data_IF_071186085939
#
_entry.id   IF_071186085939
#
_cell.length_a   1.000
_cell.length_b   1.000
_cell.length_c   1.000
_cell.angle_alpha   90.00
_cell.angle_beta   90.00
_cell.angle_gamma   90.00
#
_symmetry.space_group_name_H-M   'P 1'
#
loop_
_entity.id
_entity.type
_entity.pdbx_description
1 polymer ?
#
# COMPACT_ATOMS: atom_id res chain seq x y z
N UNK A 1 -13.69 9.72 -0.88
CA UNK A 1 -13.64 9.00 -2.30
C UNK A 1 -13.90 7.53 -2.19
N UNK A 2 -14.41 7.21 -3.08
CA UNK A 2 -15.09 5.44 -2.71
C UNK A 2 -13.58 4.22 -2.70
N UNK A 3 -14.01 3.68 -2.26
CA UNK A 3 -12.74 2.38 -2.08
C UNK A 3 -12.33 2.31 -3.45
N UNK A 4 -13.58 1.67 -4.93
CA UNK A 4 -13.18 1.70 -5.63
C UNK A 4 -12.31 2.68 -6.46
N UNK A 5 -12.80 3.85 -6.25
CA UNK A 5 -12.04 5.53 -7.00
C UNK A 5 -10.16 5.12 -6.43
N UNK A 6 -10.31 4.63 -4.78
CA UNK A 6 -9.06 4.74 -4.25
C UNK A 6 -7.73 3.70 -4.72
N UNK A 7 -8.57 2.83 -5.38
CA UNK A 7 -7.62 1.50 -5.39
C UNK A 7 -7.66 1.41 -6.79
N UNK A 8 -8.65 2.06 -8.19
CA UNK A 8 -8.02 2.73 -9.35
C UNK A 8 -6.74 3.32 -9.39
N UNK A 9 -6.25 4.21 -8.62
CA UNK A 9 -5.06 4.53 -8.73
C UNK A 9 -3.72 3.78 -8.71
N UNK A 10 -4.19 2.54 -8.52
CA UNK A 10 -2.67 1.72 -8.42
C UNK A 10 -2.84 0.68 -9.66
N UNK A 11 -1.75 0.21 -10.03
CA UNK A 11 -1.07 -0.92 -10.60
C UNK A 11 -1.10 -2.04 -9.77
N UNK A 12 -2.04 -3.05 -10.53
CA UNK A 12 -2.36 -4.22 -9.88
C UNK A 12 -1.55 -5.64 -10.68
N UNK A 13 -0.98 -6.46 -10.20
CA UNK A 13 -0.83 -8.21 -10.84
C UNK A 13 -1.17 -8.41 -9.86
N UNK A 14 -0.92 -10.51 -10.24
CA UNK A 14 -1.18 -11.14 -9.46
C UNK A 14 0.17 -11.54 -8.18
N UNK A 15 -0.25 -11.91 -7.08
CA UNK A 15 1.02 -12.19 -6.13
C UNK A 15 0.86 -12.60 -4.65
N UNK A 16 1.53 -12.18 -3.59
CA UNK A 16 1.25 -12.23 -1.98
C UNK A 16 1.32 -11.28 -1.52
N UNK A 17 0.31 -11.25 -0.97
CA UNK A 17 0.16 -9.77 0.06
C UNK A 17 1.31 -9.77 1.53
N UNK A 18 1.87 -8.86 1.64
CA UNK A 18 2.98 -9.05 2.23
C UNK A 18 2.28 -8.65 4.19
N UNK A 19 1.50 -8.11 4.06
CA UNK A 19 0.68 -7.72 5.07
C UNK A 19 -0.29 -8.66 5.81
N UNK A 20 -1.25 -9.72 5.08
CA UNK A 20 -2.19 -10.61 5.39
C UNK A 20 -1.83 -12.13 5.34
N UNK A 21 -0.69 -11.84 4.41
CA UNK A 21 -0.40 -13.29 3.54
C UNK A 21 -0.95 -14.35 2.59
N UNK A 22 -2.31 -13.71 1.99
CA UNK A 22 -3.22 -13.96 1.27
C UNK A 22 -2.03 -14.49 -0.11
N UNK A 23 -2.30 -15.60 -0.95
CA UNK A 23 -1.54 -15.54 -2.17
C UNK A 23 -2.09 -15.87 -2.88
N UNK A 24 -2.03 -15.66 -4.39
CA UNK A 24 -2.67 -16.08 -5.21
C UNK A 24 -3.97 -14.44 -5.43
N UNK A 25 -3.80 -13.78 -5.05
CA UNK A 25 -4.51 -12.48 -5.11
C UNK A 25 -3.94 -11.27 -5.97
N UNK A 26 -4.88 -10.45 -6.31
CA UNK A 26 -3.83 -9.55 -7.25
C UNK A 26 -3.16 -7.92 -5.68
N UNK A 27 -2.21 -7.83 -5.87
CA UNK A 27 -1.42 -7.03 -5.18
C UNK A 27 -1.25 -5.99 -6.02
N UNK A 28 -0.71 -4.65 -5.20
CA UNK A 28 0.15 -3.32 -6.00
C UNK A 28 1.14 -3.09 -4.85
N UNK A 29 2.48 -2.72 -5.52
CA UNK A 29 3.46 -2.45 -4.75
C UNK A 29 3.41 -1.07 -4.18
N UNK A 30 3.86 -1.21 -2.84
CA UNK A 30 3.70 -0.35 -1.65
C UNK A 30 4.76 0.18 -0.72
N UNK A 31 5.75 -0.43 -1.38
CA UNK A 31 7.19 0.36 -1.28
C UNK A 31 8.33 -0.74 -1.08
N UNK A 32 9.48 -0.81 -0.50
CA UNK A 32 10.83 -1.74 -0.20
C UNK A 32 11.28 -1.57 1.28
N UNK A 33 11.77 -2.63 1.43
CA UNK A 33 12.57 -2.61 2.70
C UNK A 33 14.24 -2.85 2.54
N UNK A 34 15.04 -2.48 3.04
CA UNK A 34 16.20 -2.93 2.58
C UNK A 34 16.97 -3.81 3.72
N UNK A 35 17.77 -4.90 4.01
CA UNK A 35 18.26 -5.34 5.08
C UNK A 35 19.27 -4.92 5.52
N UNK A 36 19.61 -5.29 6.53
CA UNK A 36 21.25 -4.90 7.04
C UNK A 36 22.51 -5.39 5.88
N UNK A 37 22.35 -6.80 5.66
CA UNK A 37 22.59 -7.33 4.25
C UNK A 37 22.54 -6.85 3.25
N UNK A 38 21.75 -5.89 3.06
CA UNK A 38 22.23 -4.97 0.83
C UNK A 38 21.15 -5.38 0.84
N UNK A 39 20.41 -6.44 0.94
CA UNK A 39 19.26 -7.13 0.03
C UNK A 39 18.36 -5.59 0.06
N UNK A 40 17.20 -6.03 -0.75
CA UNK A 40 16.00 -4.35 -1.09
C UNK A 40 14.75 -5.49 -1.79
N UNK A 41 13.94 -5.63 -0.94
CA UNK A 41 12.70 -6.13 -1.41
C UNK A 41 11.44 -5.56 -1.45
N UNK A 42 11.38 -5.62 -2.59
CA UNK A 42 9.90 -5.35 -2.55
C UNK A 42 8.59 -6.00 -1.86
N UNK A 43 8.07 -4.94 -1.42
CA UNK A 43 6.41 -4.84 -0.19
C UNK A 43 5.15 -5.21 -1.30
N UNK A 44 4.42 -5.63 -1.36
CA UNK A 44 3.05 -5.38 -2.10
C UNK A 44 1.71 -6.07 -1.25
N UNK A 45 0.96 -5.65 -1.44
CA UNK A 45 -0.91 -5.42 -0.78
C UNK A 45 -2.12 -5.76 -2.05
N UNK A 46 -2.64 -6.66 -1.20
CA UNK A 46 -3.51 -6.57 -1.68
C UNK A 46 -4.82 -5.40 -1.40
N UNK A 47 -5.88 -5.06 -2.01
CA UNK A 47 -6.84 -4.22 -2.07
C UNK A 47 -7.34 -4.07 -0.86
N UNK A 48 -7.47 -4.56 0.26
CA UNK A 48 -8.21 -4.60 1.63
C UNK A 48 -7.35 -4.15 2.52
N UNK A 49 -5.80 -4.26 2.24
CA UNK A 49 -4.45 -3.93 3.40
C UNK A 49 -4.33 -2.17 2.57
N UNK A 50 -4.52 -2.43 1.15
CA UNK A 50 -4.29 -0.79 0.87
C UNK A 50 -5.27 -0.18 1.21
N UNK A 51 -6.35 -0.43 1.10
CA UNK A 51 -7.21 0.35 1.53
C UNK A 51 -7.26 0.92 3.66
N UNK A 52 -6.90 0.02 4.10
CA UNK A 52 -6.46 0.07 5.71
C UNK A 52 -5.14 0.75 5.55
N UNK A 53 -4.18 0.63 5.16
CA UNK A 53 -2.85 1.61 4.97
C UNK A 53 -3.37 3.04 4.53
N UNK A 54 -4.25 3.58 3.31
CA UNK A 54 -4.23 4.61 3.11
C UNK A 54 -5.02 5.58 4.22
N UNK A 55 -6.30 4.41 5.32
CA UNK A 55 -6.98 5.16 5.99
C UNK A 55 -6.06 5.88 7.39
N UNK A 56 -4.96 4.70 7.41
CA UNK A 56 -4.06 5.34 8.26
C UNK A 56 -2.82 6.46 7.97
N UNK A 57 -2.81 6.46 6.65
CA UNK A 57 -2.09 7.54 6.24
C UNK A 57 -2.98 8.45 6.37
N UNK A 58 -4.22 8.83 6.05
CA UNK A 58 -5.21 9.75 5.86
C UNK A 58 -5.18 10.07 7.63
N UNK A 59 -5.69 9.31 8.51
CA UNK A 59 -5.43 9.68 10.00
C UNK A 59 -4.19 10.17 10.44
N UNK A 60 -2.95 9.66 9.68
CA UNK A 60 -1.72 10.40 10.42
C UNK A 60 -1.67 11.68 9.69
N UNK A 61 -1.85 12.37 8.53
CA UNK A 61 -2.23 13.14 8.13
C UNK A 61 -2.62 14.26 8.59
N UNK A 62 -4.28 13.83 9.21
CA UNK A 62 -5.17 14.76 9.71
C UNK A 62 -4.65 15.32 11.40
N UNK A 63 -3.81 14.03 12.21
CA UNK A 63 -3.46 14.37 13.42
C UNK A 63 -1.93 15.30 13.20
N UNK A 64 -1.69 15.38 11.88
CA UNK A 64 -0.40 16.01 12.38
C UNK A 64 -0.59 17.52 11.17
N UNK A 65 -1.79 17.71 10.71
CA UNK A 65 -2.46 19.27 9.89
C UNK A 65 -1.54 19.25 8.17
N UNK A 66 -1.58 18.00 7.56
CA UNK A 66 -0.71 17.80 6.75
C UNK A 66 -1.79 17.52 5.83
N UNK A 67 -1.61 18.11 4.56
CA UNK A 67 -2.41 17.12 3.48
C UNK A 67 -2.18 15.88 2.95
N UNK A 68 -3.24 15.15 2.88
CA UNK A 68 -3.34 13.80 2.71
C UNK A 68 -3.29 13.53 1.00
N UNK A 69 -2.32 13.06 0.62
CA UNK A 69 -2.33 12.07 -1.10
C UNK A 69 -2.61 11.12 -0.75
N UNK A 70 -4.05 11.08 -2.13
CA UNK A 70 -4.24 9.02 -1.96
C UNK A 70 -3.37 8.64 -2.79
N UNK A 71 -3.20 7.58 -3.02
CA UNK A 71 -2.92 6.64 -4.74
C UNK A 71 -1.06 6.82 -4.37
N UNK A 72 -0.44 6.94 -3.00
CA UNK A 72 1.03 7.43 -3.34
C UNK A 72 1.66 6.48 -2.02
N UNK A 73 1.24 5.30 -2.31
CA UNK A 73 1.62 4.03 -1.64
C UNK A 73 3.31 3.68 -1.97
N UNK A 74 4.09 3.32 -2.13
CA UNK A 74 5.09 2.79 -2.72
C UNK A 74 6.18 3.38 -3.34
N UNK A 75 5.33 5.17 -3.36
CA UNK A 75 6.07 6.09 -4.71
C UNK A 75 7.26 6.67 -4.01
#
# INVERSE_FOLDING_TARGET
MTPDALLALYEWKAGTCFRCAQRDVHVTPIGHIRTPSGDTYNLTACGVCVLELELERQRYADRRGLDYQPGSLGS
#
